data_IF_794546821757
#
_entry.id   IF_794546821757
#
_cell.length_a   1.000
_cell.length_b   1.000
_cell.length_c   1.000
_cell.angle_alpha   90.00
_cell.angle_beta   90.00
_cell.angle_gamma   90.00
#
_symmetry.space_group_name_H-M   'P 1'
#
loop_
_entity.id
_entity.type
_entity.pdbx_description
1 polymer ?
#
# COMPACT_ATOMS: atom_id res chain seq x y z
N UNK A 1 62.61 66.73 13.80
CA UNK A 1 61.42 67.72 13.57
C UNK A 1 60.65 66.06 12.87
N UNK A 2 59.65 65.74 13.41
CA UNK A 2 58.71 64.32 12.91
C UNK A 2 57.96 63.97 13.18
N UNK A 3 56.68 64.50 12.62
CA UNK A 3 55.49 65.11 12.87
C UNK A 3 54.87 63.69 12.72
N UNK A 4 54.08 62.95 13.53
CA UNK A 4 53.27 61.40 13.70
C UNK A 4 52.19 62.09 13.10
N UNK A 5 51.53 61.35 12.23
CA UNK A 5 50.02 61.21 11.61
C UNK A 5 49.41 60.47 12.59
N UNK A 6 48.54 60.68 13.21
CA UNK A 6 48.08 59.70 13.98
C UNK A 6 46.37 59.30 12.83
N UNK A 7 46.87 58.21 12.24
CA UNK A 7 45.39 57.84 11.64
C UNK A 7 44.38 57.23 12.52
N UNK A 8 42.90 57.65 13.07
CA UNK A 8 41.95 57.19 13.17
C UNK A 8 41.47 55.98 12.62
N UNK A 9 41.28 55.07 12.99
CA UNK A 9 40.25 53.86 11.97
C UNK A 9 38.99 53.96 12.81
N UNK A 10 37.80 54.23 12.66
CA UNK A 10 36.90 54.11 12.85
C UNK A 10 36.24 52.77 12.37
N UNK A 11 36.16 51.95 13.15
CA UNK A 11 35.16 50.51 12.79
C UNK A 11 33.67 50.56 13.06
N UNK A 12 33.52 50.19 11.81
CA UNK A 12 31.84 50.36 11.64
C UNK A 12 31.30 48.90 12.18
N UNK A 13 31.29 48.77 13.24
CA UNK A 13 30.33 47.01 13.34
C UNK A 13 28.93 47.39 12.57
N UNK A 14 28.81 46.95 11.42
CA UNK A 14 27.52 46.15 10.87
C UNK A 14 26.69 45.39 11.84
N UNK A 15 25.59 45.20 12.53
CA UNK A 15 24.98 44.29 13.37
C UNK A 15 24.48 44.31 12.35
N UNK A 16 24.62 42.61 11.63
CA UNK A 16 23.62 41.86 11.11
C UNK A 16 22.69 41.16 12.06
N UNK A 17 20.67 41.57 11.87
CA UNK A 17 20.01 41.40 12.47
C UNK A 17 19.77 40.09 11.89
N UNK A 18 20.27 38.74 12.12
CA UNK A 18 19.28 37.32 12.03
C UNK A 18 18.01 37.36 12.46
N UNK A 19 17.31 37.90 10.86
CA UNK A 19 15.96 37.48 10.99
C UNK A 19 15.69 35.95 11.48
N UNK A 20 15.54 35.38 12.38
CA UNK A 20 15.30 33.80 12.60
C UNK A 20 13.57 34.08 11.88
N UNK A 21 14.03 33.28 10.38
CA UNK A 21 12.48 32.33 9.75
C UNK A 21 12.78 31.16 10.82
N UNK A 22 11.60 31.53 11.58
CA UNK A 22 10.83 30.69 12.53
C UNK A 22 10.19 29.99 11.29
N UNK A 23 10.76 28.72 9.91
CA UNK A 23 10.46 27.93 9.69
C UNK A 23 9.13 27.69 10.52
N UNK A 24 7.47 27.43 10.37
CA UNK A 24 6.41 26.91 10.87
C UNK A 24 6.63 25.76 10.46
N UNK A 25 7.12 24.63 10.84
CA UNK A 25 6.78 23.12 9.92
C UNK A 25 5.45 23.23 9.98
N UNK A 26 4.41 23.48 8.44
CA UNK A 26 3.65 23.26 8.31
C UNK A 26 3.48 21.49 8.78
N UNK A 27 2.84 21.07 9.51
CA UNK A 27 2.52 19.28 9.73
C UNK A 27 1.92 19.40 8.36
N UNK A 28 2.58 18.54 7.89
CA UNK A 28 1.78 18.02 6.97
C UNK A 28 0.66 16.89 7.30
N UNK A 29 -0.56 18.09 7.37
CA UNK A 29 -1.84 17.44 7.62
C UNK A 29 -2.37 16.56 6.31
N UNK A 30 -2.35 14.98 6.15
CA UNK A 30 -2.88 14.56 5.11
C UNK A 30 -4.18 14.94 4.86
N UNK A 31 -4.75 14.90 3.67
CA UNK A 31 -5.86 15.13 3.15
C UNK A 31 -7.08 13.93 3.65
N UNK A 32 -8.20 14.08 3.90
CA UNK A 32 -9.00 12.86 4.50
C UNK A 32 -9.45 12.67 2.86
N UNK A 33 -9.50 11.56 2.91
CA UNK A 33 -10.43 10.92 1.55
C UNK A 33 -11.79 10.20 1.50
N UNK A 34 -11.70 9.48 3.03
CA UNK A 34 -12.46 9.20 3.57
C UNK A 34 -12.87 8.29 4.78
N UNK A 35 -13.79 7.75 5.31
CA UNK A 35 -14.03 7.30 6.87
C UNK A 35 -14.12 5.93 7.08
N UNK A 36 -13.65 5.19 7.97
CA UNK A 36 -13.89 3.64 8.12
C UNK A 36 -14.81 3.70 9.47
N UNK A 37 -15.73 2.68 9.82
CA UNK A 37 -16.30 2.35 11.14
C UNK A 37 -15.97 1.28 11.51
N UNK A 38 -15.22 1.11 12.40
CA UNK A 38 -14.48 0.05 13.46
C UNK A 38 -14.82 0.18 15.03
N UNK A 39 -15.58 -1.24 14.98
CA UNK A 39 -16.26 -1.00 16.69
C UNK A 39 -16.83 0.21 17.09
N UNK A 40 -17.16 0.62 16.02
CA UNK A 40 -18.71 1.76 16.42
C UNK A 40 -17.89 3.08 16.62
N UNK A 41 -16.70 3.49 16.32
CA UNK A 41 -15.39 4.57 15.83
C UNK A 41 -15.39 4.67 14.65
N UNK A 42 -15.51 6.51 14.46
CA UNK A 42 -15.09 6.96 12.81
C UNK A 42 -13.77 7.44 13.27
N UNK A 43 -12.55 6.17 12.05
CA UNK A 43 -11.84 6.19 11.91
C UNK A 43 -11.76 7.41 10.46
N UNK A 44 -10.45 7.91 10.52
CA UNK A 44 -9.60 9.05 9.07
C UNK A 44 -9.15 7.82 8.31
N UNK A 45 -9.47 8.09 6.88
CA UNK A 45 -8.78 7.74 6.11
C UNK A 45 -8.51 8.61 5.20
N UNK A 46 -6.48 8.47 5.32
CA UNK A 46 -6.12 9.43 4.57
C UNK A 46 -5.23 9.13 3.21
N UNK A 47 -4.47 9.77 2.04
CA UNK A 47 -3.65 9.10 1.20
C UNK A 47 -2.55 8.64 1.72
N UNK A 48 -2.56 6.85 1.54
CA UNK A 48 -1.63 6.39 1.74
C UNK A 48 -0.11 6.87 1.04
N UNK A 49 1.15 6.13 1.15
CA UNK A 49 1.87 6.10 0.52
C UNK A 49 2.22 4.84 -0.70
N UNK A 50 2.48 5.69 -1.70
CA UNK A 50 2.74 4.91 -2.83
C UNK A 50 3.06 3.26 -3.46
N UNK A 51 4.49 3.35 -2.13
CA UNK A 51 4.85 2.46 -2.64
C UNK A 51 4.75 0.94 -1.85
N UNK A 52 3.85 1.46 -0.98
CA UNK A 52 2.48 -0.07 -0.84
C UNK A 52 1.88 -0.56 -1.62
N UNK A 53 1.66 0.31 -2.79
CA UNK A 53 1.36 -0.74 -4.52
C UNK A 53 2.39 -1.36 -4.78
N UNK A 54 3.94 -1.07 -4.66
CA UNK A 54 4.92 -1.59 -5.71
C UNK A 54 4.84 -3.21 -4.97
N UNK A 55 4.60 -3.44 -3.17
CA UNK A 55 4.73 -4.75 -2.74
C UNK A 55 4.02 -5.49 -2.99
N UNK A 56 2.06 -4.86 -3.36
CA UNK A 56 1.18 -5.50 -3.93
C UNK A 56 1.48 -6.08 -5.15
N UNK A 57 1.77 -5.59 -6.19
CA UNK A 57 2.26 -5.49 -7.28
C UNK A 57 3.00 -6.36 -7.68
N UNK A 58 4.42 -6.82 -6.88
CA UNK A 58 5.42 -7.84 -6.43
C UNK A 58 4.78 -9.28 -6.29
N UNK A 59 3.65 -9.23 -5.37
CA UNK A 59 2.63 -10.11 -4.73
C UNK A 59 2.16 -10.70 -6.29
N UNK A 60 1.45 -9.69 -6.43
CA UNK A 60 0.13 -10.82 -7.57
C UNK A 60 1.33 -10.99 -9.02
N UNK A 61 2.32 -10.19 -9.43
CA UNK A 61 3.42 -11.02 -9.93
C UNK A 61 3.74 -12.08 -9.53
N UNK A 62 4.62 -12.58 -9.02
CA UNK A 62 4.43 -13.56 -8.09
C UNK A 62 3.62 -14.91 -8.23
N UNK A 63 2.55 -14.57 -8.15
CA UNK A 63 1.45 -15.13 -8.27
C UNK A 63 0.96 -15.54 -9.47
N UNK A 64 1.33 -14.48 -10.64
CA UNK A 64 1.30 -14.91 -12.16
C UNK A 64 2.62 -15.75 -12.32
N UNK A 65 4.10 -15.82 -11.81
CA UNK A 65 4.98 -16.59 -11.97
C UNK A 65 5.01 -17.92 -11.39
N UNK A 66 4.02 -18.04 -10.56
CA UNK A 66 3.41 -19.40 -10.14
C UNK A 66 5.13 -19.56 -8.67
N UNK A 67 5.58 -17.88 -8.75
CA UNK A 67 6.94 -17.67 -7.48
C UNK A 67 6.02 -18.01 -6.00
N UNK A 68 6.12 -19.35 -5.45
CA UNK A 68 5.63 -19.62 -4.30
C UNK A 68 6.44 -19.26 -3.25
N UNK A 69 8.04 -19.00 -3.24
CA UNK A 69 8.72 -18.08 -2.37
C UNK A 69 8.61 -17.02 -2.22
N UNK A 70 8.69 -16.26 -3.01
CA UNK A 70 8.25 -14.90 -2.93
C UNK A 70 7.17 -14.52 -2.43
N UNK A 71 5.94 -15.16 -3.07
CA UNK A 71 4.47 -15.17 -2.29
C UNK A 71 4.73 -15.54 -0.40
N UNK A 72 5.19 -16.72 -0.34
CA UNK A 72 5.42 -17.14 1.32
C UNK A 72 6.45 -15.69 1.90
N UNK A 73 7.53 -15.46 1.17
CA UNK A 73 8.59 -14.52 1.96
C UNK A 73 7.64 -13.18 2.05
N UNK A 74 6.59 -13.06 1.14
CA UNK A 74 5.69 -11.35 1.35
C UNK A 74 4.53 -11.35 2.23
N UNK A 75 4.47 -12.74 2.92
CA UNK A 75 3.04 -12.93 3.33
C UNK A 75 3.56 -12.63 5.25
N UNK A 76 2.76 -12.34 5.80
CA UNK A 76 3.14 -11.77 7.31
C UNK A 76 2.90 -13.30 8.05
N UNK A 77 3.18 -13.36 9.23
CA UNK A 77 3.47 -14.83 9.94
C UNK A 77 1.81 -14.59 10.49
N UNK A 78 0.97 -13.74 10.63
CA UNK A 78 -0.73 -13.95 10.82
C UNK A 78 -1.37 -13.61 9.39
N UNK A 79 -0.86 -14.15 8.43
CA UNK A 79 -1.90 -13.55 7.15
C UNK A 79 -2.86 -14.24 7.39
N UNK A 80 -3.81 -13.30 6.61
CA UNK A 80 -5.48 -14.04 6.40
C UNK A 80 -5.69 -13.45 4.97
N UNK A 81 -5.95 -14.59 4.36
CA UNK A 81 -6.94 -14.30 2.64
C UNK A 81 -8.42 -14.66 2.99
N UNK A 82 -8.86 -13.58 2.30
CA UNK A 82 -10.66 -14.23 2.15
C UNK A 82 -11.14 -13.61 1.18
N UNK A 83 -11.31 -15.35 0.65
CA UNK A 83 -11.43 -15.41 -1.08
C UNK A 83 -13.18 -14.88 -1.29
N UNK A 84 -13.26 -14.62 -2.67
CA UNK A 84 -14.38 -13.76 -2.73
C UNK A 84 -16.03 -14.82 -2.62
N UNK A 85 -15.68 -16.13 -2.71
CA UNK A 85 -16.51 -17.76 -2.37
C UNK A 85 -16.57 -17.53 -0.97
N UNK A 86 -16.12 -16.88 -0.10
CA UNK A 86 -15.89 -17.28 2.08
C UNK A 86 -15.40 -17.75 2.67
N UNK A 87 -14.25 -18.23 0.99
CA UNK A 87 -12.87 -19.83 1.89
C UNK A 87 -11.93 -18.28 2.82
N UNK A 88 -11.67 -19.05 3.76
CA UNK A 88 -10.70 -18.54 4.75
C UNK A 88 -9.14 -19.03 4.47
N UNK A 89 -8.21 -18.60 4.53
CA UNK A 89 -6.87 -19.01 4.67
C UNK A 89 -6.10 -18.27 5.21
N UNK A 90 -5.52 -19.01 6.66
CA UNK A 90 -4.63 -18.27 7.75
C UNK A 90 -3.15 -19.16 7.69
N UNK A 91 -2.51 -18.10 7.54
CA UNK A 91 -1.26 -18.56 7.77
C UNK A 91 -0.56 -18.83 6.27
N UNK A 92 0.96 -18.67 6.14
CA UNK A 92 1.74 -18.44 5.22
C UNK A 92 1.46 -19.44 4.36
N UNK A 93 1.90 -20.86 5.41
CA UNK A 93 1.81 -22.39 5.04
C UNK A 93 0.75 -22.81 4.49
N UNK A 94 -0.49 -22.45 5.05
CA UNK A 94 -1.69 -23.07 4.42
C UNK A 94 -2.29 -21.86 2.85
N UNK A 95 -1.58 -20.86 2.98
CA UNK A 95 -1.75 -20.31 1.53
C UNK A 95 -1.00 -20.87 0.58
N UNK A 96 0.25 -21.19 0.96
CA UNK A 96 1.32 -22.06 0.14
C UNK A 96 0.75 -23.50 -0.21
N UNK A 97 0.14 -24.47 0.54
CA UNK A 97 -0.77 -25.79 0.22
C UNK A 97 -2.04 -25.09 -1.12
N UNK A 98 -2.85 -24.04 -0.25
CA UNK A 98 -4.19 -23.49 -1.04
C UNK A 98 -2.97 -23.23 -2.74
N UNK A 99 -2.08 -22.67 -2.67
CA UNK A 99 -1.88 -22.28 -4.35
C UNK A 99 -1.52 -23.56 -5.15
N UNK A 100 -0.71 -24.35 -4.03
CA UNK A 100 -0.20 -25.69 -4.91
C UNK A 100 -1.19 -26.31 -5.87
N UNK A 101 -2.73 -26.18 -4.93
CA UNK A 101 -3.56 -26.91 -4.98
C UNK A 101 -4.28 -26.59 -6.53
N UNK A 102 -4.12 -25.15 -6.29
CA UNK A 102 -4.88 -24.42 -7.46
C UNK A 102 -4.40 -24.12 -8.74
N UNK A 103 -3.18 -24.16 -8.44
CA UNK A 103 -2.22 -23.69 -9.46
C UNK A 103 -1.66 -25.19 -10.47
N UNK A 104 -2.26 -26.17 -9.66
CA UNK A 104 -2.03 -27.24 -10.44
C UNK A 104 -3.56 -27.85 -11.02
N UNK A 105 -4.62 -27.16 -10.68
CA UNK A 105 -5.93 -27.76 -11.51
C UNK A 105 -6.22 -27.07 -12.42
N UNK A 106 -5.78 -25.46 -12.34
CA UNK A 106 -6.14 -24.50 -13.29
C UNK A 106 -5.25 -23.22 -13.27
N UNK A 107 -5.45 -22.61 -14.12
CA UNK A 107 -4.06 -21.59 -14.78
C UNK A 107 -4.54 -20.03 -14.37
N UNK A 108 -4.72 -19.31 -13.34
CA UNK A 108 -5.64 -18.12 -13.23
C UNK A 108 -4.25 -17.26 -13.60
N UNK A 109 -4.59 -16.21 -13.85
CA UNK A 109 -3.63 -14.82 -14.46
C UNK A 109 -4.42 -13.30 -13.83
N UNK A 110 -4.11 -12.71 -13.71
CA UNK A 110 -4.34 -11.41 -13.29
C UNK A 110 -3.23 -10.15 -13.87
N UNK A 111 -4.00 -9.58 -14.84
CA UNK A 111 -3.97 -8.10 -14.99
C UNK A 111 -4.39 -7.05 -14.50
N UNK A 112 -3.46 -5.92 -14.15
CA UNK A 112 -3.48 -4.71 -13.24
C UNK A 112 -4.34 -3.64 -14.14
N UNK A 113 -5.28 -3.93 -13.53
CA UNK A 113 -5.81 -2.53 -13.93
C UNK A 113 -5.82 -0.75 -12.94
N UNK A 114 -5.75 -0.95 -11.87
CA UNK A 114 -5.79 0.38 -11.28
C UNK A 114 -5.65 -0.09 -10.10
N UNK A 115 -4.51 0.71 -8.77
CA UNK A 115 -4.96 0.70 -7.96
C UNK A 115 -4.56 1.96 -6.74
N UNK A 116 -5.10 2.26 -5.32
CA UNK A 116 -4.61 3.03 -4.53
C UNK A 116 -3.98 2.85 -3.04
N UNK A 117 -3.58 3.89 -2.66
CA UNK A 117 -2.88 3.18 -1.45
C UNK A 117 -3.37 4.54 -0.11
N UNK A 118 -4.06 4.17 0.69
CA UNK A 118 -4.92 4.43 1.76
C UNK A 118 -4.23 4.44 2.98
N UNK A 119 -4.23 5.17 4.36
CA UNK A 119 -3.90 5.01 5.17
C UNK A 119 -5.39 4.99 6.26
N UNK A 120 -5.26 4.34 7.07
CA UNK A 120 -6.26 4.36 8.55
C UNK A 120 -6.13 4.82 9.84
N UNK A 121 -6.50 6.38 9.92
CA UNK A 121 -5.64 6.20 11.35
C UNK A 121 -6.51 5.88 12.68
N UNK A 122 -5.65 4.77 13.18
CA UNK A 122 -6.32 4.45 14.69
C UNK A 122 -6.38 5.37 15.72
N UNK A 123 -7.60 5.16 16.80
CA UNK A 123 -7.29 5.88 17.71
C UNK A 123 -6.47 5.78 19.05
N UNK A 124 -5.59 4.70 18.97
CA UNK A 124 -4.06 4.22 19.85
C UNK A 124 -3.40 4.81 18.81
N UNK A 125 -3.34 5.81 18.31
CA UNK A 125 -2.55 6.06 17.03
C UNK A 125 -1.72 5.64 16.96
N UNK A 126 -1.62 4.16 15.86
CA UNK A 126 -0.95 3.26 15.18
C UNK A 126 -1.77 3.93 13.45
N UNK A 127 -1.46 3.58 12.66
CA UNK A 127 -1.90 3.36 10.86
C UNK A 127 -1.97 1.92 10.55
N UNK A 128 -2.91 1.64 9.97
CA UNK A 128 -3.16 0.65 9.03
C UNK A 128 -3.36 1.04 7.48
N UNK A 129 -1.97 0.22 6.85
CA UNK A 129 -1.44 1.00 5.78
C UNK A 129 -2.46 -0.42 4.22
N UNK A 130 -3.01 0.26 3.69
CA UNK A 130 -4.10 -0.41 3.05
C UNK A 130 -4.13 -0.45 1.32
N UNK A 131 -3.74 -1.20 0.21
CA UNK A 131 -3.86 -1.13 -0.75
C UNK A 131 -5.22 -1.66 -1.26
N UNK A 132 -5.93 -0.65 -2.04
CA UNK A 132 -6.86 -1.00 -2.93
C UNK A 132 -7.00 -1.11 -4.46
N UNK A 133 -6.63 -2.53 -4.95
CA UNK A 133 -6.29 -2.81 -6.31
C UNK A 133 -7.57 -3.35 -6.91
N UNK A 134 -7.71 -3.39 -8.26
CA UNK A 134 -8.53 -3.95 -9.22
C UNK A 134 -7.88 -4.46 -9.83
N UNK A 135 -8.24 -6.10 -10.85
CA UNK A 135 -7.19 -6.29 -11.80
C UNK A 135 -8.30 -7.13 -12.51
N UNK A 136 -8.41 -7.73 -13.56
CA UNK A 136 -8.74 -8.88 -14.38
C UNK A 136 -8.45 -9.83 -14.44
N UNK A 137 -8.83 -11.68 -13.99
CA UNK A 137 -8.25 -12.59 -13.31
C UNK A 137 -9.12 -13.37 -14.63
N UNK A 138 -8.47 -13.63 -15.17
CA UNK A 138 -8.70 -15.22 -16.60
C UNK A 138 -8.18 -16.64 -15.76
N UNK A 139 -9.26 -16.98 -15.52
CA UNK A 139 -8.51 -18.47 -15.23
C UNK A 139 -9.39 -19.63 -16.01
N UNK A 140 -9.01 -20.82 -15.97
CA UNK A 140 -9.72 -21.88 -16.41
C UNK A 140 -10.21 -23.14 -15.34
N UNK A 141 -11.87 -23.17 -15.71
CA UNK A 141 -12.11 -24.06 -14.84
C UNK A 141 -13.24 -24.78 -15.63
N UNK A 142 -13.16 -26.15 -15.20
CA UNK A 142 -13.19 -27.16 -16.05
C UNK A 142 -13.33 -27.48 -17.83
N UNK A 143 -12.25 -26.56 -18.20
CA UNK A 143 -11.52 -26.75 -19.40
C UNK A 143 -12.89 -25.28 -20.30
N UNK A 144 -13.40 -24.76 -19.45
CA UNK A 144 -13.62 -23.32 -19.91
C UNK A 144 -13.16 -22.14 -19.66
N UNK A 145 -12.91 -20.85 -20.40
CA UNK A 145 -12.03 -19.37 -20.07
C UNK A 145 -13.39 -19.20 -19.25
N UNK A 146 -13.03 -18.41 -17.82
CA UNK A 146 -14.14 -17.77 -16.94
C UNK A 146 -12.97 -16.61 -16.71
N UNK A 147 -13.53 -15.22 -17.11
CA UNK A 147 -13.01 -14.02 -16.82
C UNK A 147 -13.68 -13.28 -15.80
N UNK A 148 -13.24 -12.76 -14.29
CA UNK A 148 -13.68 -11.92 -13.51
C UNK A 148 -12.86 -10.41 -13.35
N UNK A 149 -13.77 -9.20 -13.01
CA UNK A 149 -13.15 -8.01 -12.32
C UNK A 149 -12.79 -8.62 -10.82
N UNK A 150 -12.01 -8.82 -10.62
CA UNK A 150 -11.38 -8.34 -9.41
C UNK A 150 -11.38 -7.22 -8.17
N UNK A 151 -11.80 -6.79 -7.29
CA UNK A 151 -11.34 -6.13 -5.66
C UNK A 151 -10.95 -6.61 -4.80
N UNK A 152 -9.51 -6.12 -4.45
CA UNK A 152 -8.50 -6.71 -3.85
C UNK A 152 -8.56 -5.36 -2.34
N UNK A 153 -8.60 -5.57 -1.29
CA UNK A 153 -8.34 -4.74 -0.33
C UNK A 153 -7.59 -5.56 0.26
N UNK A 154 -6.69 -4.50 0.71
CA UNK A 154 -5.07 -5.39 1.35
C UNK A 154 -4.56 -4.31 2.52
N UNK A 155 -4.35 -5.19 3.70
CA UNK A 155 -3.51 -4.65 4.90
C UNK A 155 -2.35 -5.09 4.28
N UNK A 156 -1.42 -4.06 4.51
CA UNK A 156 0.46 -4.53 4.45
C UNK A 156 0.94 -3.55 6.10
N UNK A 157 1.48 -4.78 6.60
CA UNK A 157 1.91 -3.99 7.97
C UNK A 157 3.48 -4.81 7.38
N UNK A 158 4.43 -3.98 8.24
CA UNK A 158 6.12 -3.67 7.86
C UNK A 158 6.23 -4.50 6.88
N UNK A 159 5.84 -4.00 5.31
CA UNK A 159 6.38 -4.37 4.18
C UNK A 159 6.21 -5.66 4.03
N UNK A 160 4.87 -6.32 4.41
CA UNK A 160 4.08 -7.65 4.54
C UNK A 160 2.68 -7.79 4.02
N UNK A 161 2.11 -8.46 3.45
CA UNK A 161 0.91 -8.72 3.31
C UNK A 161 0.70 -9.63 4.44
N UNK A 162 -0.60 -8.68 4.86
CA UNK A 162 -1.48 -9.47 6.35
C UNK A 162 -2.84 -10.02 6.04
N UNK A 163 -3.51 -8.96 5.52
CA UNK A 163 -4.76 -9.42 5.16
C UNK A 163 -5.10 -9.15 3.62
N UNK A 164 -5.66 -9.48 2.93
CA UNK A 164 -5.80 -9.75 1.16
C UNK A 164 -8.45 -10.13 2.14
N UNK A 165 -8.57 -8.88 1.25
CA UNK A 165 -9.99 -9.20 0.76
C UNK A 165 -10.51 -9.27 -0.32
N UNK A 166 -11.02 -10.66 -0.85
CA UNK A 166 -11.46 -10.59 -2.53
C UNK A 166 -12.95 -10.35 -2.49
N UNK A 167 -13.14 -9.06 -3.41
CA UNK A 167 -14.61 -9.03 -4.33
C UNK A 167 -14.30 -9.34 -5.58
N UNK A 168 -15.27 -10.17 -6.08
CA UNK A 168 -15.21 -10.98 -7.42
C UNK A 168 -16.88 -10.73 -8.01
N UNK A 169 -16.66 -9.87 -9.52
CA UNK A 169 -17.64 -10.54 -10.45
C UNK A 169 -17.07 -10.93 -11.83
N UNK A 170 -18.80 -11.64 -12.06
CA UNK A 170 -18.18 -12.12 -13.70
C UNK A 170 -18.13 -11.12 -14.52
N UNK A 171 -17.22 -11.12 -15.87
CA UNK A 171 -17.33 -10.63 -16.79
C UNK A 171 -17.74 -11.21 -17.65
N UNK A 172 -19.25 -11.02 -18.30
CA UNK A 172 -19.86 -11.23 -19.25
C UNK A 172 -20.18 -10.72 -20.68
N UNK A 173 -19.22 -11.68 -21.52
CA UNK A 173 -18.98 -10.94 -23.26
C UNK A 173 -20.35 -10.97 -23.76
N UNK A 174 -20.56 -9.51 -23.93
CA UNK A 174 -21.99 -9.66 -24.74
C UNK A 174 -21.85 -10.26 -26.19
N UNK A 175 -22.53 -11.07 -26.41
CA UNK A 175 -22.72 -12.33 -27.35
C UNK A 175 -22.87 -10.74 -28.41
N UNK A 176 -22.42 -10.71 -29.42
CA UNK A 176 -22.61 -9.73 -30.87
C UNK A 176 -23.26 -10.05 -31.79
#
# INVERSE_FOLDING_TARGET
>A
MNKALLSIYVLLLAQTSFAGHHEKSEKDTKTIIGYEILDGERLEIVAGDASAIDIWVEYVEAHNTRDLETINSLNAADFEGRAANGLIVKGPEAHAEFLKEWFATSNPSWEYNYAMANDVLLTNGNIQHWVTAVYTMTDTINGEEVVTEEVFDVEIENGKIKVILVAARAVISEEQ
#
